data_IF_054559735982
#
_entry.id   IF_054559735982
#
_cell.length_a   1.000
_cell.length_b   1.000
_cell.length_c   1.000
_cell.angle_alpha   90.00
_cell.angle_beta   90.00
_cell.angle_gamma   90.00
#
_symmetry.space_group_name_H-M   'P 1'
#
loop_
_entity.id
_entity.type
_entity.pdbx_description
1 polymer ?
#
# COMPACT_ATOMS: atom_id res chain seq x y z
N UNK A 1 -14.77 13.60 1.83
CA UNK A 1 -14.79 12.30 2.79
C UNK A 1 -15.85 13.12 3.72
N UNK A 2 -15.76 14.34 4.62
CA UNK A 2 -16.66 14.52 5.59
C UNK A 2 -18.16 14.99 4.93
N UNK A 3 -18.40 15.25 3.74
CA UNK A 3 -19.46 16.01 3.33
C UNK A 3 -20.40 14.15 3.20
N UNK A 4 -19.38 13.50 2.62
CA UNK A 4 -20.48 12.25 2.48
C UNK A 4 -20.50 11.21 3.53
N UNK A 5 -19.72 11.54 4.87
CA UNK A 5 -20.15 10.84 5.71
C UNK A 5 -21.61 11.22 6.29
N UNK A 6 -21.53 12.66 6.29
CA UNK A 6 -22.60 13.54 6.62
C UNK A 6 -23.93 13.28 6.00
N UNK A 7 -23.84 13.44 4.48
CA UNK A 7 -25.10 12.84 3.80
C UNK A 7 -25.64 11.13 4.10
N UNK A 8 -24.64 10.67 4.26
CA UNK A 8 -25.48 8.87 4.39
C UNK A 8 -25.62 9.05 6.21
N UNK A 9 -25.30 10.25 6.99
CA UNK A 9 -26.10 10.23 8.06
C UNK A 9 -27.30 10.54 8.09
N UNK A 10 -27.65 11.59 7.17
CA UNK A 10 -29.07 12.46 7.27
C UNK A 10 -29.77 11.62 6.24
N UNK A 11 -29.06 10.95 5.57
CA UNK A 11 -29.96 9.68 4.68
C UNK A 11 -30.45 8.53 5.69
N UNK A 12 -29.90 8.65 6.67
CA UNK A 12 -30.52 7.40 7.54
C UNK A 12 -29.25 5.49 7.15
N UNK A 13 -28.58 6.23 6.69
CA UNK A 13 -27.72 4.84 6.51
C UNK A 13 -26.73 4.55 7.41
N UNK A 14 -26.17 3.25 8.02
CA UNK A 14 -25.40 2.65 8.74
C UNK A 14 -23.62 2.35 8.28
N UNK A 15 -23.86 3.07 7.01
CA UNK A 15 -22.72 3.06 6.07
C UNK A 15 -22.17 3.50 5.11
N UNK A 16 -20.99 4.02 4.78
CA UNK A 16 -20.02 4.62 4.07
C UNK A 16 -19.64 3.87 3.30
N UNK A 17 -19.37 3.58 1.58
CA UNK A 17 -18.50 2.86 1.34
C UNK A 17 -17.76 3.97 0.65
N UNK A 18 -16.06 4.35 0.45
CA UNK A 18 -15.72 5.31 -0.57
C UNK A 18 -14.70 4.12 -1.63
N UNK A 19 -15.34 4.55 -2.62
CA UNK A 19 -14.37 3.59 -3.53
C UNK A 19 -13.81 5.02 -4.17
N UNK A 20 -12.29 4.26 -5.02
CA UNK A 20 -11.51 4.83 -5.93
C UNK A 20 -10.37 4.16 -6.17
N UNK A 21 -9.54 4.44 -6.88
CA UNK A 21 -8.43 4.07 -8.23
C UNK A 21 -7.54 3.77 -6.89
N UNK A 22 -7.40 4.75 -6.14
CA UNK A 22 -5.78 5.41 -5.50
C UNK A 22 -6.69 6.14 -4.30
N UNK A 23 -5.70 5.95 -3.20
CA UNK A 23 -5.88 7.08 -2.15
C UNK A 23 -5.01 7.38 -1.41
N UNK A 24 -5.13 8.65 -0.81
CA UNK A 24 -3.61 9.23 -0.53
C UNK A 24 -3.55 8.65 1.19
N UNK A 25 -2.65 8.33 2.04
CA UNK A 25 -2.32 7.97 3.17
C UNK A 25 -3.18 9.07 4.35
N UNK A 26 -3.05 10.22 4.21
CA UNK A 26 -4.06 10.62 5.38
C UNK A 26 -5.65 10.72 5.23
N UNK A 27 -6.22 10.10 3.96
CA UNK A 27 -7.41 9.46 3.30
C UNK A 27 -7.50 8.33 4.16
N UNK A 28 -6.93 7.48 3.59
CA UNK A 28 -6.92 6.30 4.59
C UNK A 28 -7.04 6.36 5.43
N UNK A 29 -6.05 6.99 6.43
CA UNK A 29 -6.39 6.86 7.97
C UNK A 29 -7.37 7.17 8.35
N UNK A 30 -8.19 8.08 7.85
CA UNK A 30 -9.45 9.47 8.65
C UNK A 30 -10.45 8.22 8.05
N UNK A 31 -10.54 7.35 6.74
CA UNK A 31 -11.55 6.73 6.86
C UNK A 31 -11.78 5.55 7.59
N UNK A 32 -10.45 4.56 7.90
CA UNK A 32 -10.11 3.57 9.03
C UNK A 32 -10.73 4.18 10.05
N UNK A 33 -10.18 5.09 10.55
CA UNK A 33 -10.27 5.92 12.37
C UNK A 33 -11.83 5.95 12.92
N UNK A 34 -12.69 5.61 11.78
CA UNK A 34 -14.02 5.57 11.98
C UNK A 34 -14.80 6.17 12.57
N UNK A 35 -14.54 7.45 12.78
CA UNK A 35 -14.55 8.55 13.25
C UNK A 35 -16.11 9.36 13.90
N UNK A 36 -16.90 8.92 13.53
CA UNK A 36 -18.54 9.23 12.95
C UNK A 36 -19.25 8.11 13.52
N UNK A 37 -19.97 8.75 14.94
CA UNK A 37 -20.39 7.69 16.08
C UNK A 37 -21.55 6.39 15.35
N UNK A 38 -22.04 7.18 14.02
CA UNK A 38 -23.50 6.63 14.12
C UNK A 38 -22.89 5.81 12.62
N UNK A 39 -22.32 6.06 12.00
CA UNK A 39 -22.13 5.52 10.39
C UNK A 39 -20.69 5.11 10.47
N UNK A 40 -20.74 4.10 9.71
CA UNK A 40 -19.49 3.05 9.21
C UNK A 40 -18.63 3.25 8.34
N UNK A 41 -17.48 3.98 8.06
CA UNK A 41 -17.05 4.18 6.46
C UNK A 41 -16.21 3.30 6.37
N UNK A 42 -16.26 2.63 5.08
CA UNK A 42 -15.46 1.65 4.22
C UNK A 42 -14.83 2.35 3.16
N UNK A 43 -13.23 1.60 3.03
CA UNK A 43 -12.69 2.05 1.75
C UNK A 43 -12.46 0.71 0.95
N UNK A 44 -12.92 1.44 -0.46
CA UNK A 44 -12.94 0.16 -1.57
C UNK A 44 -11.82 0.40 -2.67
N UNK A 45 -11.01 0.07 -3.28
CA UNK A 45 -10.30 -0.05 -4.47
C UNK A 45 -10.94 -0.34 -5.55
N UNK A 46 -11.00 0.58 -6.57
CA UNK A 46 -11.33 0.03 -7.62
C UNK A 46 -10.20 -0.36 -8.41
N UNK A 47 -10.59 -2.00 -9.26
CA UNK A 47 -9.70 -1.70 -10.18
C UNK A 47 -9.41 -1.12 -11.47
N UNK A 48 -8.09 -1.03 -11.96
CA UNK A 48 -7.56 -0.28 -13.33
C UNK A 48 -8.82 -0.94 -14.15
N UNK A 49 -8.65 -1.91 -14.27
CA UNK A 49 -8.94 -2.71 -15.77
C UNK A 49 -10.29 -2.75 -15.37
N UNK A 50 -11.26 -1.75 -15.17
CA UNK A 50 -12.74 -1.48 -15.14
C UNK A 50 -12.88 -0.31 -15.91
N UNK A 51 -11.78 0.73 -16.52
CA UNK A 51 -11.64 1.50 -17.27
C UNK A 51 -11.01 1.54 -18.69
N UNK A 52 -10.07 -0.11 -18.32
CA UNK A 52 -9.87 -0.46 -19.87
C UNK A 52 -10.29 -1.10 -20.27
N UNK A 53 -10.11 -0.47 -21.95
CA UNK A 53 -11.11 -0.96 -23.35
C UNK A 53 -9.80 -1.73 -23.64
N UNK A 54 -9.41 -3.02 -24.56
CA UNK A 54 -8.67 -3.18 -25.44
C UNK A 54 -8.68 -2.36 -26.72
N UNK A 55 -7.58 -2.80 -27.55
CA UNK A 55 -7.43 -1.64 -28.71
C UNK A 55 -8.80 -1.65 -29.50
N UNK A 56 -9.39 -2.46 -29.52
CA UNK A 56 -11.19 -3.02 -30.52
C UNK A 56 -12.08 -2.01 -29.31
N UNK A 57 -11.49 -1.31 -28.36
CA UNK A 57 -13.00 -0.72 -27.69
C UNK A 57 -13.72 -2.07 -26.62
N UNK A 58 -13.47 -3.15 -26.60
CA UNK A 58 -14.14 -3.37 -25.62
C UNK A 58 -13.48 -4.18 -24.19
N UNK A 59 -14.23 -4.06 -23.11
CA UNK A 59 -13.78 -4.10 -21.94
C UNK A 59 -12.64 -5.42 -21.92
N UNK A 60 -11.27 -4.91 -21.19
CA UNK A 60 -10.86 -5.79 -20.59
C UNK A 60 -11.16 -6.56 -19.63
N UNK A 61 -12.61 -6.20 -19.03
CA UNK A 61 -12.94 -7.01 -17.75
C UNK A 61 -13.88 -8.41 -18.17
N UNK A 62 -12.45 -9.94 -17.90
CA UNK A 62 -13.21 -10.91 -17.83
C UNK A 62 -14.39 -10.81 -17.24
N UNK A 63 -15.31 -10.85 -17.31
CA UNK A 63 -16.34 -10.84 -16.49
C UNK A 63 -16.72 -12.39 -16.35
N UNK A 64 -16.02 -13.03 -15.09
CA UNK A 64 -15.93 -14.24 -14.33
C UNK A 64 -15.96 -13.97 -12.62
N UNK A 65 -16.90 -14.28 -12.23
CA UNK A 65 -17.79 -14.33 -10.70
C UNK A 65 -16.38 -14.11 -9.91
N UNK A 66 -15.33 -14.57 -10.33
CA UNK A 66 -14.19 -14.17 -9.56
C UNK A 66 -13.31 -13.09 -9.81
N UNK A 67 -14.07 -12.26 -10.15
CA UNK A 67 -13.39 -10.88 -11.25
C UNK A 67 -14.39 -9.60 -9.72
N UNK A 68 -13.96 -9.77 -8.43
CA UNK A 68 -13.75 -8.91 -7.34
C UNK A 68 -13.36 -7.27 -7.86
N UNK A 69 -13.81 -6.80 -8.32
CA UNK A 69 -13.58 -5.23 -8.45
C UNK A 69 -13.66 -4.44 -7.65
N UNK A 70 -13.53 -4.35 -6.66
CA UNK A 70 -13.97 -3.76 -5.23
C UNK A 70 -12.69 -4.76 -4.24
N UNK A 71 -11.52 -4.39 -3.62
CA UNK A 71 -10.85 -5.19 -2.61
C UNK A 71 -10.56 -3.94 -1.56
N UNK A 72 -10.65 -4.20 -0.49
CA UNK A 72 -10.39 -3.28 0.75
C UNK A 72 -9.07 -3.76 1.30
N UNK A 73 -7.93 -3.16 1.30
CA UNK A 73 -7.15 -3.59 1.42
C UNK A 73 -6.52 -2.34 2.90
N UNK A 74 -5.75 -2.91 4.04
CA UNK A 74 -5.50 -2.17 5.25
C UNK A 74 -3.80 -1.39 4.69
N UNK A 75 -3.70 -1.26 5.83
CA UNK A 75 -1.93 -0.60 5.29
C UNK A 75 -1.16 -1.00 5.61
N UNK A 76 -0.04 -1.02 4.79
CA UNK A 76 1.26 -2.06 5.16
C UNK A 76 1.81 -2.03 6.82
N UNK A 77 2.11 -2.97 7.02
CA UNK A 77 2.67 -3.54 8.35
C UNK A 77 3.93 -3.69 8.44
N UNK A 78 4.41 -2.45 9.00
CA UNK A 78 6.15 -2.27 8.86
C UNK A 78 6.34 -1.40 10.69
N UNK A 79 7.89 -1.94 10.65
CA UNK A 79 8.34 -1.65 11.63
C UNK A 79 9.73 -0.50 11.41
N UNK A 80 9.73 0.46 12.27
CA UNK A 80 10.71 1.46 11.84
C UNK A 80 11.69 1.46 13.17
N UNK A 81 13.31 0.76 12.53
CA UNK A 81 14.27 0.39 13.83
C UNK A 81 15.64 1.90 13.43
N UNK A 82 15.84 2.58 14.12
CA UNK A 82 16.76 3.44 14.39
C UNK A 82 18.20 2.80 14.70
N UNK A 83 19.07 2.96 14.16
CA UNK A 83 20.09 1.96 14.48
C UNK A 83 21.12 3.72 13.99
N UNK A 84 21.74 3.99 15.00
CA UNK A 84 22.71 5.43 15.15
C UNK A 84 22.04 6.79 14.45
N UNK A 85 22.46 7.71 13.53
CA UNK A 85 21.51 8.50 12.92
C UNK A 85 21.41 7.83 11.86
N UNK A 86 20.62 6.60 11.14
CA UNK A 86 19.82 5.79 10.20
C UNK A 86 19.07 4.88 10.61
N UNK A 87 17.87 5.10 10.11
CA UNK A 87 16.79 4.58 9.96
C UNK A 87 16.51 3.11 9.10
N UNK A 88 16.02 1.79 10.05
CA UNK A 88 15.77 0.82 9.06
C UNK A 88 14.56 0.67 9.25
N UNK A 89 13.44 0.10 7.61
CA UNK A 89 12.24 -0.13 7.66
C UNK A 89 12.22 -1.83 7.56
N UNK A 90 11.29 -2.22 8.05
CA UNK A 90 11.18 -3.84 7.81
C UNK A 90 9.78 -3.90 7.19
N UNK A 91 9.31 -4.54 6.43
CA UNK A 91 8.11 -4.96 6.21
C UNK A 91 7.56 -6.33 6.47
N UNK A 92 6.90 -6.63 7.63
CA UNK A 92 6.04 -7.43 7.89
C UNK A 92 4.85 -8.23 6.86
N UNK A 93 4.05 -7.02 6.19
CA UNK A 93 3.00 -8.08 5.04
C UNK A 93 2.01 -6.56 5.19
N UNK A 94 0.52 -6.85 4.30
CA UNK A 94 -0.24 -6.20 3.95
C UNK A 94 -1.48 -6.68 4.62
N UNK A 95 -2.83 -6.43 5.47
CA UNK A 95 -3.48 -7.01 5.97
C UNK A 95 -4.79 -6.64 4.67
N UNK A 96 -5.15 -7.88 4.07
CA UNK A 96 -5.84 -7.89 3.39
C UNK A 96 -7.37 -8.43 3.62
N UNK A 97 -8.93 -7.53 3.51
CA UNK A 97 -10.05 -7.79 4.23
C UNK A 97 -10.77 -8.43 2.76
N UNK A 98 -11.35 -9.60 2.96
CA UNK A 98 -12.17 -9.86 2.32
C UNK A 98 -13.63 -9.94 2.44
N UNK A 99 -14.03 -8.87 1.73
CA UNK A 99 -15.59 -8.43 1.73
C UNK A 99 -16.99 -9.78 1.31
N UNK A 100 -16.01 -10.71 1.15
CA UNK A 100 -17.28 -11.80 1.11
C UNK A 100 -17.20 -12.96 2.50
N UNK A 101 -16.27 -12.66 3.32
CA UNK A 101 -16.54 -13.61 4.68
C UNK A 101 -16.31 -12.59 5.76
N UNK A 102 -16.10 -11.13 5.47
CA UNK A 102 -15.49 -10.28 6.49
C UNK A 102 -14.41 -10.75 7.62
N UNK A 103 -13.69 -12.10 7.12
CA UNK A 103 -12.36 -11.42 7.47
C UNK A 103 -11.36 -10.57 7.08
N UNK A 104 -10.39 -10.44 7.77
CA UNK A 104 -8.99 -9.85 7.89
C UNK A 104 -7.83 -10.93 8.13
N UNK A 105 -6.92 -10.99 6.83
CA UNK A 105 -5.75 -11.94 6.34
C UNK A 105 -5.33 -10.98 6.34
N UNK A 106 -4.09 -10.78 7.20
CA UNK A 106 -1.93 -10.46 6.77
C UNK A 106 -1.97 -11.50 5.65
N UNK A 107 -1.17 -10.77 4.61
CA UNK A 107 -0.97 -11.30 3.35
C UNK A 107 0.19 -11.36 3.70
N UNK A 108 0.98 -12.17 4.40
CA UNK A 108 2.57 -12.76 4.33
C UNK A 108 2.93 -12.36 2.97
N UNK A 109 4.71 -11.41 3.60
CA UNK A 109 4.96 -11.46 2.01
C UNK A 109 5.83 -12.15 0.76
N UNK A 110 4.93 -13.39 0.89
CA UNK A 110 4.86 -14.38 -0.40
C UNK A 110 3.97 -13.73 -1.51
N UNK A 111 2.86 -12.63 -0.92
CA UNK A 111 2.13 -12.27 -1.83
C UNK A 111 2.38 -10.97 -2.10
N UNK A 112 3.52 -10.22 -1.84
CA UNK A 112 4.01 -8.79 -2.03
C UNK A 112 4.29 -9.12 -3.85
N UNK A 113 3.96 -8.27 -4.85
CA UNK A 113 4.97 -8.31 -5.88
C UNK A 113 5.81 -7.39 -5.71
N UNK A 114 6.19 -6.06 -5.37
CA UNK A 114 6.52 -4.98 -5.29
C UNK A 114 6.30 -4.39 -3.64
N UNK A 115 7.90 -3.45 -3.08
CA UNK A 115 7.48 -2.54 -2.18
C UNK A 115 8.37 -1.77 -2.12
N UNK A 116 8.55 -0.26 -2.03
CA UNK A 116 9.09 1.31 -2.34
C UNK A 116 8.85 1.67 -1.23
N UNK A 117 10.05 2.74 -1.09
CA UNK A 117 10.47 3.07 0.05
C UNK A 117 10.54 4.88 0.12
N UNK A 118 9.74 5.76 0.49
CA UNK A 118 10.49 7.21 0.07
C UNK A 118 10.97 7.16 1.45
N UNK A 119 12.04 8.08 1.32
CA UNK A 119 12.90 8.13 2.65
C UNK A 119 12.51 9.76 3.63
N UNK A 120 11.67 10.63 2.71
CA UNK A 120 11.68 11.83 2.55
C UNK A 120 10.15 12.39 2.24
N UNK A 121 9.14 11.63 2.60
CA UNK A 121 7.91 12.26 1.85
C UNK A 121 7.43 13.88 2.25
N UNK A 122 6.94 14.01 1.40
CA UNK A 122 6.88 15.45 1.36
C UNK A 122 5.29 15.98 1.65
N UNK A 123 4.29 14.59 1.89
CA UNK A 123 3.05 15.14 2.40
C UNK A 123 2.38 14.55 0.65
N UNK A 124 3.14 14.84 -0.51
CA UNK A 124 2.54 14.85 -2.11
C UNK A 124 2.94 14.07 -2.45
N UNK A 125 3.81 14.07 -3.07
CA UNK A 125 4.19 12.95 -4.08
C UNK A 125 5.15 11.54 -3.58
N UNK A 126 5.19 10.58 -4.02
CA UNK A 126 5.74 9.64 -3.58
C UNK A 126 7.08 9.45 -4.00
N UNK A 127 8.21 9.58 -3.59
CA UNK A 127 9.14 9.23 -4.51
C UNK A 127 9.86 8.39 -4.25
N UNK A 128 10.21 7.35 -5.35
CA UNK A 128 10.92 6.03 -5.00
C UNK A 128 11.96 6.23 -4.74
N UNK A 129 12.65 5.87 -3.14
CA UNK A 129 14.08 6.42 -2.71
C UNK A 129 14.43 4.45 -2.89
N UNK A 130 14.13 3.86 -2.66
CA UNK A 130 14.48 1.84 -2.48
C UNK A 130 12.92 1.21 -3.14
N UNK A 131 13.70 0.25 -3.92
CA UNK A 131 12.66 -0.52 -4.49
C UNK A 131 12.98 -1.91 -4.34
N UNK A 132 11.59 -2.82 -3.99
CA UNK A 132 12.00 -4.35 -3.41
C UNK A 132 11.12 -5.08 -4.46
N UNK A 133 11.63 -6.17 -4.91
CA UNK A 133 10.62 -7.41 -5.57
C UNK A 133 11.22 -8.59 -4.32
N UNK A 134 10.01 -8.65 -3.80
CA UNK A 134 10.75 -10.13 -2.88
C UNK A 134 10.18 -11.67 -3.95
N UNK A 135 9.59 -11.62 -5.00
CA UNK A 135 9.56 -12.45 -5.86
C UNK A 135 11.13 -12.50 -7.13
N UNK A 136 11.64 -13.44 -6.65
CA UNK A 136 13.08 -13.26 -7.71
C UNK A 136 12.67 -13.79 -9.25
N UNK A 137 11.83 -14.35 -9.70
CA UNK A 137 11.18 -14.54 -11.07
C UNK A 137 10.79 -13.16 -11.61
N UNK A 138 10.56 -11.75 -10.89
CA UNK A 138 10.49 -10.97 -11.45
C UNK A 138 11.50 -10.22 -12.15
N UNK A 139 12.59 -10.31 -11.20
CA UNK A 139 13.69 -9.98 -11.14
C UNK A 139 14.68 -10.44 -12.72
N UNK A 140 14.28 -11.56 -12.98
CA UNK A 140 15.21 -12.23 -14.41
C UNK A 140 15.04 -11.80 -15.32
N UNK A 141 13.22 -11.10 -15.83
CA UNK A 141 13.08 -10.15 -16.90
C UNK A 141 13.94 -9.03 -16.46
N UNK A 142 13.72 -7.96 -15.22
CA UNK A 142 14.53 -7.25 -15.18
C UNK A 142 16.35 -6.87 -15.19
N UNK A 143 16.75 -7.99 -14.73
CA UNK A 143 18.12 -8.15 -14.52
C UNK A 143 18.81 -8.17 -16.20
N UNK A 144 17.70 -8.80 -16.79
CA UNK A 144 17.99 -9.17 -18.55
C UNK A 144 17.73 -8.04 -19.27
N UNK A 145 16.77 -6.57 -18.93
CA UNK A 145 16.84 -5.59 -19.11
C UNK A 145 18.08 -4.38 -18.85
N UNK A 146 18.12 -4.61 -17.45
CA UNK A 146 19.44 -4.14 -17.07
C UNK A 146 21.06 -4.24 -17.13
N UNK A 147 20.83 -4.55 -18.26
CA UNK A 147 22.30 -5.33 -18.68
C UNK A 147 23.73 -5.35 -17.96
N UNK A 148 23.90 -5.40 -17.28
CA UNK A 148 25.35 -5.04 -16.61
C UNK A 148 25.97 -4.85 -16.09
N UNK A 149 24.78 -3.87 -14.85
CA UNK A 149 25.62 -2.85 -14.04
C UNK A 149 25.27 -3.43 -12.36
N UNK A 150 24.69 -4.37 -12.25
CA UNK A 150 24.23 -4.94 -10.52
C UNK A 150 24.95 -5.50 -10.35
N UNK A 151 25.60 -5.00 -9.02
CA UNK A 151 26.17 -5.74 -8.31
C UNK A 151 25.16 -6.94 -7.76
N UNK A 152 25.99 -8.29 -7.54
CA UNK A 152 24.86 -9.47 -7.11
C UNK A 152 24.56 -9.39 -5.86
N UNK A 153 25.47 -8.59 -4.84
CA UNK A 153 24.83 -8.23 -3.09
C UNK A 153 24.00 -7.43 -3.26
N UNK A 154 24.16 -6.03 -4.17
CA UNK A 154 23.03 -5.02 -3.73
C UNK A 154 22.06 -5.40 -4.28
N UNK A 155 21.81 -6.70 -5.18
CA UNK A 155 20.51 -7.19 -6.10
C UNK A 155 19.58 -8.08 -4.84
N UNK A 156 20.51 -8.67 -4.10
CA UNK A 156 20.04 -9.79 -3.10
C UNK A 156 19.18 -8.85 -1.83
N UNK A 157 19.39 -7.78 -1.73
CA UNK A 157 19.42 -6.75 -0.43
C UNK A 157 17.38 -6.14 -1.29
N UNK A 158 17.85 -5.97 -2.47
CA UNK A 158 16.54 -5.72 -2.95
C UNK A 158 15.62 -6.81 -3.12
N UNK A 159 15.74 -7.86 -2.56
CA UNK A 159 14.67 -8.84 -2.77
C UNK A 159 13.75 -9.24 -1.38
N UNK A 160 14.98 -8.56 -0.48
CA UNK A 160 14.28 -8.41 0.94
C UNK A 160 12.87 -7.98 1.10
N UNK A 161 12.49 -7.47 2.57
CA UNK A 161 11.89 -7.24 3.19
C UNK A 161 12.42 -6.07 4.53
N UNK A 162 13.69 -5.72 3.92
CA UNK A 162 14.19 -5.12 5.04
C UNK A 162 14.75 -3.93 4.27
N UNK A 163 14.56 -2.50 4.62
CA UNK A 163 15.32 -1.80 3.60
C UNK A 163 17.01 -1.40 3.96
N UNK A 164 17.29 -0.94 3.21
CA UNK A 164 18.88 -0.20 3.09
C UNK A 164 18.85 0.94 4.42
N UNK A 165 19.64 1.23 5.21
CA UNK A 165 20.02 2.18 6.21
C UNK A 165 19.76 3.64 4.92
N UNK A 166 19.32 4.19 6.09
CA UNK A 166 19.16 5.89 5.72
C UNK A 166 18.76 6.77 6.11
N UNK A 167 19.07 8.10 6.15
CA UNK A 167 18.99 9.38 6.72
C UNK A 167 17.56 9.85 6.77
N UNK A 168 17.63 10.82 8.40
CA UNK A 168 16.02 11.62 8.26
C UNK A 168 16.47 12.49 7.04
N UNK A 169 15.56 13.03 6.02
CA UNK A 169 15.57 14.11 5.15
C UNK A 169 14.71 15.16 6.12
N UNK A 170 14.61 16.18 5.34
CA UNK A 170 13.99 17.58 5.78
C UNK A 170 12.61 17.63 5.93
N UNK A 171 12.01 16.30 5.72
CA UNK A 171 10.43 16.51 5.88
C UNK A 171 10.28 15.69 7.58
N UNK A 172 11.00 14.57 7.56
CA UNK A 172 10.95 13.95 8.84
C UNK A 172 9.89 12.91 8.92
N UNK A 173 9.45 12.38 7.60
CA UNK A 173 8.39 11.55 7.50
C UNK A 173 9.18 10.70 6.51
N UNK A 174 8.55 9.40 6.26
CA UNK A 174 8.92 8.14 5.13
C UNK A 174 7.25 7.62 4.99
N UNK A 175 7.25 6.98 3.24
CA UNK A 175 6.12 6.30 3.12
C UNK A 175 6.37 4.91 2.57
N UNK A 176 6.24 4.05 2.94
CA UNK A 176 5.87 2.76 2.59
C UNK A 176 4.69 2.75 1.69
N UNK A 177 5.44 1.88 0.27
CA UNK A 177 4.16 1.85 -0.91
C UNK A 177 4.05 0.31 -0.65
N UNK A 178 3.13 -0.55 -0.99
CA UNK A 178 3.02 -2.29 -1.05
C UNK A 178 2.05 -2.27 -2.35
N UNK A 179 2.78 -3.24 -3.45
CA UNK A 179 2.12 -3.67 -4.55
C UNK A 179 1.71 -5.00 -4.37
N UNK A 180 0.53 -5.80 -4.44
CA UNK A 180 0.47 -6.79 -4.40
C UNK A 180 0.33 -7.64 -5.61
N UNK A 181 0.36 -9.20 -5.73
CA UNK A 181 0.60 -9.63 -7.16
C UNK A 181 -0.57 -9.19 -8.14
N UNK A 182 -1.89 -8.58 -7.65
CA UNK A 182 -3.04 -8.08 -8.41
C UNK A 182 -2.59 -6.75 -9.18
N UNK A 183 -1.73 -6.16 -8.49
CA UNK A 183 -1.48 -4.91 -8.77
C UNK A 183 -2.40 -3.73 -7.87
N UNK A 184 -2.91 -4.17 -7.08
CA UNK A 184 -3.48 -3.06 -6.15
C UNK A 184 -2.43 -2.37 -5.46
N UNK A 185 -2.37 -1.29 -4.57
CA UNK A 185 -1.25 -0.37 -4.19
C UNK A 185 -2.00 0.18 -2.82
N UNK A 186 -1.22 0.37 -1.74
CA UNK A 186 -1.54 0.36 -1.10
C UNK A 186 -0.85 1.55 0.07
N UNK A 187 -0.25 2.21 0.98
CA UNK A 187 0.56 3.50 1.76
C UNK A 187 0.57 3.37 3.01
N UNK A 188 1.60 3.17 3.67
CA UNK A 188 1.53 3.48 5.15
C UNK A 188 2.63 4.97 5.03
N UNK A 189 2.53 5.73 6.19
CA UNK A 189 3.45 7.48 6.00
C UNK A 189 3.82 7.24 7.68
N UNK A 190 5.53 7.17 8.02
CA UNK A 190 5.54 6.90 9.45
C UNK A 190 6.29 8.77 9.82
N UNK A 191 6.63 9.14 10.83
CA UNK A 191 6.53 9.74 11.22
C UNK A 191 8.43 9.54 12.16
N UNK A 192 9.00 9.80 11.58
CA UNK A 192 10.66 9.70 11.86
C UNK A 192 11.00 10.28 13.85
N UNK A 193 10.37 11.39 13.91
CA UNK A 193 10.05 11.69 14.86
C UNK A 193 9.63 11.47 16.25
N UNK A 194 7.74 10.65 16.03
CA UNK A 194 7.04 9.88 16.67
C UNK A 194 7.67 8.50 16.99
N UNK A 195 7.90 8.58 18.31
CA UNK A 195 8.30 6.79 18.56
C UNK A 195 6.89 6.50 18.70
N UNK A 196 6.07 5.25 18.33
CA UNK A 196 5.66 4.49 18.45
C UNK A 196 5.43 3.40 19.49
N UNK A 197 4.40 3.56 20.97
CA UNK A 197 5.08 2.90 21.75
C UNK A 197 4.77 1.67 21.69
N UNK A 198 5.78 0.52 21.53
CA UNK A 198 5.51 -0.26 21.65
C UNK A 198 4.73 -0.80 23.02
N UNK A 199 3.78 -1.59 22.92
CA UNK A 199 2.88 -2.16 23.61
C UNK A 199 3.58 -3.54 24.01
N UNK A 200 4.29 -4.06 24.97
CA UNK A 200 4.73 -5.19 25.77
C UNK A 200 3.77 -6.19 26.02
#
# INVERSE_FOLDING_TARGET
MEQGLREAYLGGFDAVVFCGFAFEAPAQAAIEANVHPHVKAFLAHIRPDVIMTDAAGGSLLKTTASSQLFTVFGEPDVTLKQDGDEFIVELHGVDVYDPLTGDVHSAHAGQIAAWFLDTDYDGRTFAICQAFFPNRSAWKKLERALRGTLDKERFEQLTGRVSLPFKAGKHGKLAVKVIDQRGNEVMRVLNLEEREAQYD
#
